data_IF_252555408108
#
_entry.id   IF_252555408108
#
_cell.length_a   1.000
_cell.length_b   1.000
_cell.length_c   1.000
_cell.angle_alpha   90.00
_cell.angle_beta   90.00
_cell.angle_gamma   90.00
#
_symmetry.space_group_name_H-M   'P 1'
#
loop_
_entity.id
_entity.type
_entity.pdbx_description
1 polymer ?
#
# COMPACT_ATOMS: atom_id res chain seq x y z
N UNK A 1 -7.48 8.32 12.33
CA UNK A 1 -7.41 7.29 13.03
C UNK A 1 -6.40 6.27 12.09
N UNK A 2 -6.02 5.23 12.89
CA UNK A 2 -4.53 4.21 12.38
C UNK A 2 -5.27 3.53 11.02
N UNK A 3 -4.69 3.80 9.70
CA UNK A 3 -5.02 2.76 8.43
C UNK A 3 -4.28 1.27 9.42
N UNK A 4 -5.08 0.83 9.95
CA UNK A 4 -4.59 -0.41 10.03
C UNK A 4 -4.56 -1.50 9.25
N UNK A 5 -3.72 -1.89 8.92
CA UNK A 5 -2.86 -3.02 8.06
C UNK A 5 -3.78 -4.84 8.19
N UNK A 6 -5.57 -4.15 7.49
CA UNK A 6 -6.10 -5.08 7.45
C UNK A 6 -6.48 -6.39 6.30
N UNK A 7 -5.14 -6.19 5.51
CA UNK A 7 -5.35 -6.95 4.23
C UNK A 7 -4.08 -7.70 3.89
N UNK A 8 -4.07 -8.79 3.58
CA UNK A 8 -2.69 -9.51 3.51
C UNK A 8 -2.67 -9.64 1.63
N UNK A 9 -1.47 -9.46 1.24
CA UNK A 9 -0.91 -9.09 -0.37
C UNK A 9 0.03 -10.28 -0.56
N UNK A 10 -0.61 -11.09 -0.98
CA UNK A 10 0.43 -12.67 -1.60
C UNK A 10 0.92 -12.47 -2.53
N UNK A 11 2.39 -12.09 -3.70
CA UNK A 11 2.56 -11.68 -4.28
C UNK A 11 3.61 -13.39 -5.15
N UNK A 12 3.53 -13.99 -6.30
CA UNK A 12 4.39 -14.23 -6.66
C UNK A 12 5.59 -13.76 -7.84
N UNK A 13 6.32 -13.44 -7.55
CA UNK A 13 7.66 -12.51 -7.93
C UNK A 13 8.38 -13.53 -9.03
N UNK A 14 9.52 -13.08 -9.22
CA UNK A 14 10.90 -13.12 -9.64
C UNK A 14 12.03 -12.94 -8.25
N UNK A 15 12.94 -14.50 -8.58
CA UNK A 15 13.54 -14.07 -7.03
C UNK A 15 14.71 -12.78 -7.08
N UNK A 16 15.01 -12.10 -8.68
CA UNK A 16 15.29 -10.78 -8.54
C UNK A 16 14.74 -10.02 -7.38
N UNK A 17 13.36 -9.64 -8.13
CA UNK A 17 12.87 -8.57 -7.69
C UNK A 17 12.45 -9.33 -6.13
N UNK A 18 12.72 -10.01 -5.47
CA UNK A 18 12.70 -10.48 -3.54
C UNK A 18 14.12 -9.79 -3.07
N UNK A 19 14.73 -9.88 -4.12
CA UNK A 19 16.64 -9.76 -3.78
C UNK A 19 16.45 -8.18 -3.72
N UNK A 20 16.12 -7.27 -4.76
CA UNK A 20 15.70 -5.88 -4.41
C UNK A 20 15.05 -5.30 -3.88
N UNK A 21 13.70 -5.87 -3.45
CA UNK A 21 12.83 -5.32 -2.71
C UNK A 21 13.47 -5.41 -0.87
N UNK A 22 14.03 -6.60 -0.81
CA UNK A 22 14.92 -6.76 0.59
C UNK A 22 15.91 -5.28 0.62
N UNK A 23 16.78 -5.29 -0.23
CA UNK A 23 17.89 -4.57 -0.12
C UNK A 23 17.00 -2.85 -0.14
N UNK A 24 16.16 -2.66 -1.24
CA UNK A 24 15.73 -1.24 -0.49
C UNK A 24 14.70 -1.18 0.95
N UNK A 25 14.03 -2.13 1.38
CA UNK A 25 13.77 -2.10 2.24
C UNK A 25 14.71 -1.95 3.66
N UNK A 26 15.86 -2.63 3.92
CA UNK A 26 17.34 -2.02 4.35
C UNK A 26 17.62 -0.62 4.64
N UNK A 27 17.81 -0.27 3.20
CA UNK A 27 17.95 1.12 3.13
C UNK A 27 17.71 2.26 3.73
N UNK A 28 16.35 1.85 3.29
CA UNK A 28 15.07 2.76 4.46
C UNK A 28 14.82 2.53 5.69
N UNK A 29 15.47 1.29 6.56
CA UNK A 29 15.31 0.57 7.61
C UNK A 29 13.56 0.38 7.81
N UNK A 30 13.52 -0.02 6.82
CA UNK A 30 11.63 -0.46 6.95
C UNK A 30 11.33 -1.88 6.92
N UNK A 31 10.24 -2.88 6.59
CA UNK A 31 10.29 -3.76 6.75
C UNK A 31 9.91 -3.94 5.12
N UNK A 32 10.02 -5.12 4.72
CA UNK A 32 9.46 -5.68 3.07
C UNK A 32 8.07 -4.99 3.18
N UNK A 33 7.31 -5.48 3.76
CA UNK A 33 5.70 -5.00 3.66
C UNK A 33 5.33 -3.24 3.63
N UNK A 34 6.17 -2.54 4.00
CA UNK A 34 5.87 -1.19 3.97
C UNK A 34 6.97 -0.60 3.12
N UNK A 35 8.10 -1.23 2.33
CA UNK A 35 8.31 -0.85 1.29
C UNK A 35 7.65 -1.27 0.40
N UNK A 36 6.69 -2.27 0.03
CA UNK A 36 6.07 -2.52 -1.11
C UNK A 36 4.75 -1.20 -0.93
N UNK A 37 4.28 -1.01 0.27
CA UNK A 37 3.25 0.21 -0.25
C UNK A 37 3.81 1.69 -0.42
N UNK A 38 5.12 1.63 -0.66
CA UNK A 38 6.18 3.20 -0.48
C UNK A 38 5.63 3.22 -1.96
N UNK A 39 6.07 1.91 -2.93
CA UNK A 39 6.54 1.86 -4.29
C UNK A 39 5.05 1.77 -4.98
N UNK A 40 3.97 1.61 -4.43
CA UNK A 40 2.39 1.39 -4.94
C UNK A 40 2.10 2.79 -5.37
N UNK A 41 2.61 3.50 -3.45
CA UNK A 41 1.88 4.39 -4.02
C UNK A 41 2.74 5.74 -4.18
N UNK A 42 4.24 5.46 -5.01
CA UNK A 42 5.25 6.54 -5.73
C UNK A 42 4.66 6.31 -7.06
N UNK A 43 4.39 4.45 -7.18
CA UNK A 43 3.95 4.80 -9.06
C UNK A 43 2.42 5.04 -9.39
N UNK A 44 2.12 4.69 -7.88
CA UNK A 44 0.46 5.64 -8.27
C UNK A 44 0.24 7.67 -8.39
N UNK A 45 1.31 7.44 -7.74
CA UNK A 45 1.60 9.14 -7.21
C UNK A 45 1.90 9.53 -9.04
N UNK A 46 2.94 8.79 -9.62
CA UNK A 46 3.86 9.24 -10.98
C UNK A 46 2.61 9.24 -11.63
N UNK A 47 1.75 7.84 -12.18
CA UNK A 47 0.52 7.65 -13.00
C UNK A 47 -0.33 8.35 -13.01
N UNK A 48 -0.63 9.43 -11.87
CA UNK A 48 -1.98 9.57 -11.72
C UNK A 48 -3.16 8.93 -11.15
N UNK A 49 -2.52 7.39 -10.65
CA UNK A 49 -3.75 6.74 -9.93
C UNK A 49 -4.22 7.26 -8.77
N UNK A 50 -5.52 7.00 -8.43
CA UNK A 50 -6.39 7.30 -7.33
C UNK A 50 -6.96 6.78 -6.84
N UNK A 51 -6.27 5.59 -5.48
CA UNK A 51 -6.98 4.99 -4.82
C UNK A 51 -8.34 4.76 -4.73
N UNK A 52 -9.46 4.15 -4.86
CA UNK A 52 -10.52 4.14 -4.23
C UNK A 52 -10.67 4.83 -2.58
N UNK A 53 -11.58 5.69 -2.14
CA UNK A 53 -11.77 5.55 -0.95
C UNK A 53 -12.80 4.34 -0.11
N UNK A 54 -11.95 4.00 1.16
CA UNK A 54 -12.44 2.80 1.67
C UNK A 54 -13.86 3.66 1.80
N UNK A 55 -14.76 2.70 1.62
CA UNK A 55 -16.27 3.13 1.52
C UNK A 55 -16.66 3.37 2.71
N UNK A 56 -16.89 4.35 3.68
CA UNK A 56 -16.93 4.91 4.49
C UNK A 56 -18.32 4.22 5.46
N UNK A 57 -18.46 3.50 5.72
CA UNK A 57 -19.76 2.58 6.79
C UNK A 57 -20.83 4.07 7.03
N UNK A 58 -21.74 4.21 6.32
CA UNK A 58 -22.30 5.69 5.80
C UNK A 58 -22.57 6.12 7.64
N UNK A 59 -22.54 7.62 7.20
CA UNK A 59 -22.74 8.77 7.71
C UNK A 59 -24.16 8.77 7.02
N UNK A 60 -25.29 8.41 7.09
CA UNK A 60 -26.76 8.19 7.23
C UNK A 60 -27.17 9.36 7.07
N UNK A 61 -26.81 10.19 6.40
CA UNK A 61 -27.23 11.84 6.14
C UNK A 61 -28.84 11.82 6.79
N UNK A 62 -29.50 11.77 7.64
CA UNK A 62 -30.76 12.48 8.14
C UNK A 62 -31.33 13.54 7.64
N UNK A 63 -31.41 13.65 6.49
CA UNK A 63 -31.94 14.87 5.32
C UNK A 63 -33.48 14.55 5.25
N UNK A 64 -34.36 15.15 6.35
CA UNK A 64 -35.70 15.60 6.20
C UNK A 64 -36.62 14.61 6.24
#
# INVERSE_FOLDING_TARGET
>A
MPRTKNEVLTIRTTAEVKALLRLAAEKERRSAASMIEVLVLDYAASHGLVAPEPARPGRKGNSQ
#
